data_IF_509853848226
#
_entry.id   IF_509853848226
#
_cell.length_a   1.000
_cell.length_b   1.000
_cell.length_c   1.000
_cell.angle_alpha   90.00
_cell.angle_beta   90.00
_cell.angle_gamma   90.00
#
_symmetry.space_group_name_H-M   'P 1'
#
loop_
_entity.id
_entity.type
_entity.pdbx_description
1 polymer ?
#
# COMPACT_ATOMS: atom_id res chain seq x y z
N UNK A 1 11.78 8.58 11.33
CA UNK A 1 10.83 7.86 11.23
C UNK A 1 10.06 8.50 12.25
N UNK A 2 8.69 8.88 11.90
CA UNK A 2 7.82 9.62 12.73
C UNK A 2 6.95 8.82 13.67
N UNK A 3 6.83 9.18 14.69
CA UNK A 3 7.06 8.38 16.10
C UNK A 3 5.67 8.95 16.84
N UNK A 4 5.04 8.58 17.62
CA UNK A 4 4.50 7.01 17.67
C UNK A 4 3.97 6.50 15.91
N UNK A 5 3.97 5.22 15.41
CA UNK A 5 3.54 5.01 14.83
C UNK A 5 1.73 5.30 14.64
N UNK A 6 1.16 5.69 13.17
CA UNK A 6 -0.31 5.22 13.01
C UNK A 6 -0.37 4.04 12.33
N UNK A 7 -2.19 3.83 12.74
CA UNK A 7 -2.40 2.26 12.35
C UNK A 7 -3.96 2.81 11.37
N UNK A 8 -4.51 2.12 10.45
CA UNK A 8 -5.83 2.15 9.93
C UNK A 8 -7.05 2.14 10.46
N UNK A 9 -8.18 2.26 10.50
CA UNK A 9 -9.07 2.23 11.52
C UNK A 9 -9.53 0.85 11.23
N UNK A 10 -10.19 0.54 12.94
CA UNK A 10 -9.88 -0.83 13.35
C UNK A 10 -8.93 -1.75 13.68
N UNK A 11 -7.80 -1.33 13.65
CA UNK A 11 -6.68 -2.38 13.84
C UNK A 11 -6.74 -2.56 15.16
N UNK A 12 -6.13 -3.93 15.14
CA UNK A 12 -6.24 -5.07 16.63
C UNK A 12 -5.34 -5.77 16.63
N UNK A 13 -4.60 -5.71 15.49
CA UNK A 13 -2.88 -6.58 15.19
C UNK A 13 -3.39 -8.07 14.95
N UNK A 14 -2.43 -9.21 14.66
CA UNK A 14 -2.63 -10.45 14.39
C UNK A 14 -2.68 -11.22 15.74
N UNK A 15 -3.79 -11.34 16.10
CA UNK A 15 -4.52 -11.85 17.94
C UNK A 15 -4.67 -13.61 17.20
N UNK A 16 -5.08 -14.31 18.55
CA UNK A 16 -6.12 -15.41 18.59
C UNK A 16 -7.28 -14.67 18.15
N UNK A 17 -7.95 -15.95 17.13
CA UNK A 17 -8.80 -15.46 16.22
C UNK A 17 -8.92 -14.39 15.23
N UNK A 18 -7.89 -13.84 14.73
CA UNK A 18 -7.03 -13.28 13.96
C UNK A 18 -7.48 -14.05 12.09
N UNK A 19 -8.48 -13.51 11.32
CA UNK A 19 -8.74 -13.51 10.20
C UNK A 19 -8.51 -12.30 9.24
N UNK A 20 -7.35 -12.76 7.74
CA UNK A 20 -7.22 -11.51 6.93
C UNK A 20 -8.80 -10.97 6.34
N UNK A 21 -9.53 -12.11 6.12
CA UNK A 21 -11.36 -11.03 5.72
C UNK A 21 -11.97 -10.32 6.59
N UNK A 22 -10.76 -10.55 7.85
CA UNK A 22 -11.77 -9.34 8.65
C UNK A 22 -11.14 -7.81 8.52
N UNK A 23 -10.31 -7.81 7.90
CA UNK A 23 -8.84 -6.32 7.33
C UNK A 23 -9.00 -6.22 6.01
N UNK A 24 -9.14 -6.98 5.59
CA UNK A 24 -8.53 -6.71 4.06
C UNK A 24 -9.66 -6.60 3.37
N UNK A 25 -9.84 -5.75 2.09
CA UNK A 25 -11.17 -5.43 1.26
C UNK A 25 -10.54 -6.08 0.16
N UNK A 26 -11.08 -7.28 -0.20
CA UNK A 26 -10.86 -8.16 -1.35
C UNK A 26 -12.23 -7.53 -2.23
N UNK A 27 -11.62 -6.82 -2.88
CA UNK A 27 -12.51 -6.04 -3.79
C UNK A 27 -13.01 -6.83 -5.02
N UNK A 28 -14.75 -7.21 -5.31
CA UNK A 28 -15.28 -8.04 -6.59
C UNK A 28 -16.28 -8.19 -6.26
N UNK A 29 -17.77 -9.24 -6.44
CA UNK A 29 -18.73 -9.04 -7.25
C UNK A 29 -19.71 -8.63 -5.61
N UNK A 30 -19.03 -8.83 -4.27
CA UNK A 30 -19.83 -8.36 -3.19
C UNK A 30 -19.59 -6.96 -2.77
N UNK A 31 -18.38 -6.25 -3.28
CA UNK A 31 -18.16 -5.16 -3.02
C UNK A 31 -17.00 -4.37 -3.73
N UNK A 32 -16.92 -3.28 -4.45
CA UNK A 32 -15.87 -2.32 -4.98
C UNK A 32 -15.60 -1.42 -4.02
N UNK A 33 -15.98 -1.08 -2.50
CA UNK A 33 -15.93 0.11 -1.51
C UNK A 33 -14.66 -0.38 -1.14
N UNK A 34 -14.18 0.56 -1.35
CA UNK A 34 -12.30 0.82 -1.15
C UNK A 34 -12.13 0.73 1.00
N UNK A 35 -13.06 1.05 1.56
CA UNK A 35 -13.15 1.29 2.73
C UNK A 35 -13.78 0.33 3.59
N UNK A 36 -14.17 -0.35 3.01
CA UNK A 36 -15.88 -0.93 3.89
C UNK A 36 -15.44 -1.88 5.04
N UNK A 37 -13.95 -2.37 5.50
CA UNK A 37 -13.65 -2.79 6.77
C UNK A 37 -12.98 -2.14 7.52
N UNK A 38 -12.38 -0.39 6.76
CA UNK A 38 -11.72 0.13 7.58
C UNK A 38 -12.17 1.42 7.23
N UNK A 39 -13.43 1.77 7.64
CA UNK A 39 -14.07 3.22 7.71
C UNK A 39 -13.12 4.40 8.25
N UNK A 40 -12.98 4.89 7.55
CA UNK A 40 -12.21 6.08 7.92
C UNK A 40 -13.46 6.96 9.28
N UNK A 41 -12.43 7.59 10.33
CA UNK A 41 -12.54 8.27 11.30
C UNK A 41 -13.04 7.25 12.43
N UNK A 42 -12.54 6.02 12.52
CA UNK A 42 -13.29 4.86 13.53
C UNK A 42 -11.85 4.01 14.06
N UNK A 43 -11.21 5.08 14.23
CA UNK A 43 -10.03 4.73 15.27
C UNK A 43 -9.76 3.63 16.56
N UNK A 44 -9.37 2.90 16.85
CA UNK A 44 -9.14 2.11 17.95
C UNK A 44 -8.21 3.08 18.95
N UNK A 45 -9.05 2.51 20.54
CA UNK A 45 -8.18 3.38 21.37
C UNK A 45 -6.63 2.44 21.44
N UNK A 46 -5.72 3.33 21.57
CA UNK A 46 -4.41 2.65 22.12
C UNK A 46 -3.44 2.46 20.35
N UNK A 47 -4.26 2.77 19.16
CA UNK A 47 -4.22 2.54 17.98
C UNK A 47 -4.03 3.91 17.23
N UNK A 48 -3.74 5.06 17.17
CA UNK A 48 -3.56 6.24 16.90
C UNK A 48 -3.44 6.44 15.46
N UNK A 49 -3.93 7.53 15.00
CA UNK A 49 -3.62 7.84 13.67
C UNK A 49 -2.16 8.41 13.66
N UNK A 50 -1.34 8.25 12.26
CA UNK A 50 0.15 8.90 11.99
C UNK A 50 -0.08 10.19 12.29
N UNK A 51 0.38 11.40 12.92
CA UNK A 51 0.88 12.07 12.90
C UNK A 51 1.75 12.63 11.76
N UNK A 52 2.22 14.04 10.67
CA UNK A 52 3.12 13.93 9.86
C UNK A 52 2.68 15.22 9.41
N UNK A 53 3.61 16.03 9.00
CA UNK A 53 3.67 17.22 8.32
C UNK A 53 3.47 16.97 6.73
N UNK A 54 2.56 18.84 6.11
CA UNK A 54 2.89 18.58 4.87
C UNK A 54 4.67 18.65 4.44
N UNK A 55 4.42 17.61 3.04
CA UNK A 55 5.43 17.11 2.56
C UNK A 55 6.42 16.45 3.08
N UNK A 56 6.15 15.41 4.44
CA UNK A 56 6.96 14.76 4.94
C UNK A 56 6.69 13.12 4.04
N UNK A 57 7.83 12.56 4.03
CA UNK A 57 8.16 10.80 3.32
C UNK A 57 7.25 10.20 4.74
N UNK A 58 6.27 9.29 4.44
CA UNK A 58 5.78 8.60 5.50
C UNK A 58 5.68 6.99 4.65
N UNK A 59 6.23 6.00 5.59
CA UNK A 59 6.19 4.61 5.13
C UNK A 59 4.83 3.66 5.17
N UNK A 60 4.21 3.61 4.63
CA UNK A 60 3.28 2.56 4.42
C UNK A 60 3.39 0.83 4.40
N UNK A 61 2.88 0.30 5.81
CA UNK A 61 3.66 -1.12 6.09
C UNK A 61 2.94 -2.30 6.46
N UNK A 62 3.16 -2.95 5.44
CA UNK A 62 2.15 -4.34 5.21
C UNK A 62 2.61 -5.63 5.87
N UNK A 63 1.91 -7.10 5.88
CA UNK A 63 2.34 -7.85 6.08
C UNK A 63 2.76 -8.72 4.57
N UNK A 64 3.12 -9.33 4.33
CA UNK A 64 3.49 -9.92 3.03
C UNK A 64 2.62 -11.22 2.54
N UNK A 65 2.43 -12.02 4.19
CA UNK A 65 1.79 -13.16 4.40
C UNK A 65 1.62 -14.40 3.28
N UNK A 66 3.35 -14.73 2.79
CA UNK A 66 3.80 -15.57 1.72
C UNK A 66 3.60 -15.06 0.29
N UNK A 67 3.06 -13.85 0.09
CA UNK A 67 2.85 -13.44 -1.46
C UNK A 67 4.49 -13.18 -2.19
N UNK A 68 5.58 -12.98 -1.43
CA UNK A 68 6.74 -12.40 -1.41
C UNK A 68 7.46 -13.37 -1.13
N UNK A 69 7.70 -13.84 0.21
CA UNK A 69 8.50 -14.65 -0.10
C UNK A 69 8.02 -16.34 -0.58
N UNK A 70 6.72 -16.87 -0.75
CA UNK A 70 6.63 -17.95 -1.44
C UNK A 70 5.39 -17.45 -2.70
N UNK A 71 6.10 -16.94 -3.57
CA UNK A 71 5.75 -16.16 -4.87
C UNK A 71 4.93 -17.18 -6.02
N UNK A 72 5.46 -18.24 -5.65
CA UNK A 72 4.79 -19.53 -6.30
C UNK A 72 3.50 -19.85 -6.06
N UNK A 73 3.13 -19.47 -4.83
CA UNK A 73 2.07 -19.91 -4.35
C UNK A 73 1.35 -18.87 -3.70
N UNK A 74 -0.16 -18.57 -4.31
CA UNK A 74 -0.20 -19.15 -6.10
C UNK A 74 0.24 -18.89 -6.57
N UNK A 75 0.23 -19.59 -7.85
CA UNK A 75 0.59 -19.47 -9.37
C UNK A 75 0.54 -18.44 -10.03
N UNK A 76 1.25 -18.43 -11.02
CA UNK A 76 0.28 -17.76 -12.29
C UNK A 76 0.36 -16.32 -11.91
N UNK A 77 1.57 -15.15 -10.84
CA UNK A 77 1.16 -13.97 -10.57
C UNK A 77 2.13 -13.13 -11.17
N UNK A 78 1.53 -12.41 -10.87
CA UNK A 78 2.87 -10.66 -12.12
C UNK A 78 4.23 -10.79 -11.03
N UNK A 79 5.02 -10.65 -11.75
CA UNK A 79 6.43 -10.01 -11.54
C UNK A 79 6.02 -9.12 -10.53
N UNK A 80 6.98 -9.15 -9.56
CA UNK A 80 7.36 -7.79 -8.01
C UNK A 80 5.94 -8.15 -7.45
N UNK A 81 4.79 -9.55 -7.42
CA UNK A 81 3.41 -9.42 -6.20
C UNK A 81 2.35 -8.59 -7.35
N UNK A 82 2.80 -7.81 -8.25
CA UNK A 82 1.77 -6.52 -8.64
C UNK A 82 2.30 -5.41 -8.69
N UNK A 83 1.10 -4.55 -8.15
CA UNK A 83 1.36 -3.08 -8.26
C UNK A 83 0.59 -2.39 -7.07
N UNK A 84 1.40 -1.52 -5.77
CA UNK A 84 0.54 -0.74 -5.06
C UNK A 84 0.33 0.43 -5.56
N UNK A 85 -0.67 1.04 -5.74
CA UNK A 85 -1.16 2.62 -5.60
C UNK A 85 -1.60 2.95 -4.75
N UNK A 86 -0.95 4.42 -4.18
CA UNK A 86 -1.30 4.92 -3.41
C UNK A 86 -2.17 6.30 -4.01
N UNK A 87 -3.46 6.23 -3.15
CA UNK A 87 -4.23 7.64 -3.64
C UNK A 87 -4.28 8.50 -2.05
N UNK A 88 -4.56 9.96 -2.45
CA UNK A 88 -4.77 10.64 -1.15
C UNK A 88 -5.61 11.38 -1.61
N UNK A 89 -6.49 12.33 -0.02
CA UNK A 89 -6.99 13.31 -0.66
C UNK A 89 -7.89 13.89 1.04
N UNK A 90 -8.33 15.19 0.78
CA UNK A 90 -8.75 16.14 2.10
C UNK A 90 -10.65 15.75 2.03
N UNK A 91 -11.11 15.14 1.00
CA UNK A 91 -12.29 14.94 0.62
C UNK A 91 -13.08 13.59 0.77
N UNK A 92 -12.45 12.97 1.14
CA UNK A 92 -13.05 11.35 1.39
C UNK A 92 -14.36 11.02 1.51
N UNK A 93 -15.08 10.28 0.47
CA UNK A 93 -16.85 9.63 0.69
C UNK A 93 -16.37 8.34 1.39
N UNK A 94 -17.30 7.82 2.21
CA UNK A 94 -17.88 6.83 2.62
C UNK A 94 -17.98 5.73 1.89
N UNK A 95 -18.60 6.22 0.82
CA UNK A 95 -19.13 5.22 -0.79
C UNK A 95 -17.87 5.31 -1.87
N UNK A 96 -16.86 5.92 -1.83
CA UNK A 96 -15.14 5.72 -2.43
C UNK A 96 -15.35 4.18 -2.95
N UNK A 97 -15.38 4.21 -4.44
CA UNK A 97 -15.16 2.50 -4.95
C UNK A 97 -13.69 2.99 -5.96
N UNK A 98 -13.73 1.41 -5.90
CA UNK A 98 -12.64 1.13 -6.77
C UNK A 98 -12.37 1.94 -8.32
N UNK A 99 -13.79 1.92 -9.10
CA UNK A 99 -14.06 2.42 -9.96
C UNK A 99 -14.19 4.16 -10.27
N UNK A 100 -14.30 4.56 -9.19
CA UNK A 100 -14.29 6.46 -8.20
C UNK A 100 -12.69 6.64 -8.88
N UNK A 101 -11.96 6.31 -8.32
CA UNK A 101 -10.48 6.53 -7.68
C UNK A 101 -9.65 5.88 -8.47
N UNK A 102 -9.43 4.14 -8.55
CA UNK A 102 -8.64 3.25 -9.06
C UNK A 102 -8.05 4.08 -10.85
N UNK A 103 -6.72 4.42 -11.15
CA UNK A 103 -6.36 4.61 -12.49
C UNK A 103 -7.29 6.03 -12.70
N UNK A 104 -8.44 6.90 -12.36
CA UNK A 104 -9.21 7.82 -12.79
C UNK A 104 -8.47 8.99 -11.97
N UNK A 105 -8.12 8.96 -10.71
CA UNK A 105 -7.41 9.79 -10.00
C UNK A 105 -5.98 10.03 -10.25
N UNK A 106 -5.60 10.70 -11.08
CA UNK A 106 -4.24 11.37 -11.88
C UNK A 106 -2.98 11.95 -10.28
N UNK A 107 -1.70 12.05 -10.87
CA UNK A 107 -0.75 12.64 -9.91
C UNK A 107 -0.71 14.54 -9.77
N UNK A 108 -1.63 15.00 -10.78
CA UNK A 108 -1.65 16.16 -10.72
C UNK A 108 -3.20 16.60 -10.10
N UNK A 109 -3.66 15.68 -9.97
CA UNK A 109 -5.28 15.74 -9.10
C UNK A 109 -6.47 16.42 -10.18
N UNK A 110 -6.27 15.94 -10.65
CA UNK A 110 -7.13 16.76 -11.80
C UNK A 110 -7.94 15.57 -12.77
N UNK A 111 -7.44 14.10 -12.39
CA UNK A 111 -8.06 13.11 -13.17
C UNK A 111 -9.83 12.64 -12.30
N UNK A 112 -10.70 11.68 -12.86
CA UNK A 112 -11.97 11.66 -11.73
C UNK A 112 -12.17 12.80 -11.64
N UNK A 113 -13.18 12.64 -10.38
CA UNK A 113 -13.70 13.79 -9.88
C UNK A 113 -13.18 15.01 -9.15
N UNK A 114 -11.49 14.74 -8.90
CA UNK A 114 -10.65 15.89 -8.80
C UNK A 114 -10.25 16.32 -7.58
N UNK A 115 -10.97 15.32 -6.85
CA UNK A 115 -11.08 15.37 -5.18
C UNK A 115 -9.84 15.25 -4.37
N UNK A 116 -8.89 13.90 -5.21
CA UNK A 116 -7.57 13.46 -5.01
C UNK A 116 -6.70 13.27 -6.02
N UNK A 117 -6.05 12.79 -5.58
CA UNK A 117 -4.31 12.36 -6.01
C UNK A 117 -3.83 11.39 -5.95
N UNK A 118 -3.47 10.66 -7.00
CA UNK A 118 -2.40 9.72 -7.29
C UNK A 118 -0.70 9.99 -6.32
N UNK A 119 -0.85 9.30 -5.14
CA UNK A 119 0.83 9.98 -4.81
C UNK A 119 1.90 9.03 -5.22
N UNK A 120 2.18 7.53 -5.34
CA UNK A 120 3.00 6.71 -5.42
C UNK A 120 2.28 5.08 -6.31
N UNK A 121 3.17 4.98 -7.02
CA UNK A 121 2.80 3.88 -7.55
C UNK A 121 4.03 2.88 -6.93
N UNK A 122 3.93 1.55 -6.34
CA UNK A 122 5.21 1.02 -6.27
C UNK A 122 5.04 -0.74 -6.44
N UNK A 123 5.92 -1.18 -6.52
CA UNK A 123 5.98 -3.15 -6.60
C UNK A 123 5.36 -3.15 -5.15
N UNK A 124 4.51 -4.05 -4.92
CA UNK A 124 4.01 -4.74 -3.78
C UNK A 124 5.68 -5.80 -3.39
N UNK A 125 6.13 -6.50 -3.70
CA UNK A 125 7.29 -6.74 -3.08
C UNK A 125 8.60 -5.38 -3.35
N UNK A 126 8.64 -5.24 -2.44
CA UNK A 126 9.52 -3.79 -1.77
C UNK A 126 11.42 -3.95 -2.05
N UNK A 127 11.77 -5.59 -2.29
CA UNK A 127 13.26 -6.27 -2.59
C UNK A 127 13.75 -6.41 -0.90
N UNK A 128 12.81 -5.73 -0.09
CA UNK A 128 13.76 -6.04 1.18
C UNK A 128 12.98 -6.61 2.13
N UNK A 129 11.40 -6.94 2.51
CA UNK A 129 10.97 -7.37 3.26
C UNK A 129 11.19 -9.16 3.19
N UNK A 130 10.34 -9.75 4.04
CA UNK A 130 10.05 -10.98 4.23
C UNK A 130 9.19 -11.53 5.49
N UNK A 131 8.54 -12.65 5.20
CA UNK A 131 8.20 -13.51 6.36
C UNK A 131 9.18 -14.40 6.70
N UNK A 132 9.44 -14.66 8.16
CA UNK A 132 9.96 -15.52 8.21
C UNK A 132 9.67 -17.27 8.21
N UNK A 133 10.26 -17.69 6.77
CA UNK A 133 10.01 -19.42 6.50
C UNK A 133 11.08 -19.96 6.15
N UNK A 134 10.78 -21.03 5.60
CA UNK A 134 12.05 -21.85 5.22
C UNK A 134 12.60 -21.97 3.96
N UNK A 135 11.34 -21.07 2.63
CA UNK A 135 12.02 -20.75 1.65
C UNK A 135 13.39 -20.23 1.52
N UNK A 136 13.72 -20.18 0.00
CA UNK A 136 14.76 -19.35 -0.62
C UNK A 136 14.97 -18.22 -0.52
N UNK A 137 13.90 -17.45 -0.45
CA UNK A 137 14.13 -15.89 -0.66
C UNK A 137 13.77 -15.10 0.74
N UNK A 138 12.73 -16.06 1.41
CA UNK A 138 13.08 -15.52 2.89
C UNK A 138 14.01 -15.77 3.72
N UNK A 139 14.76 -17.21 3.53
CA UNK A 139 16.35 -16.80 3.57
C UNK A 139 17.53 -16.02 3.17
N UNK A 140 17.31 -15.50 1.90
CA UNK A 140 18.02 -14.57 1.26
C UNK A 140 18.15 -13.58 2.14
N UNK A 141 16.81 -13.17 2.06
CA UNK A 141 16.53 -11.69 2.45
C UNK A 141 16.84 -11.35 3.98
N UNK A 142 16.51 -12.29 5.05
CA UNK A 142 17.01 -12.16 6.00
C UNK A 142 18.35 -11.95 6.43
N UNK A 143 19.11 -12.89 5.49
CA UNK A 143 20.45 -12.90 5.48
C UNK A 143 21.05 -11.28 5.19
N UNK A 144 20.20 -10.75 4.34
CA UNK A 144 21.01 -9.46 3.69
C UNK A 144 20.05 -8.27 4.55
N UNK A 145 18.89 -8.49 4.99
CA UNK A 145 17.84 -7.28 5.84
C UNK A 145 17.77 -8.03 7.52
N UNK A 146 19.16 -8.31 8.17
CA UNK A 146 19.15 -8.54 9.45
C UNK A 146 18.23 -7.38 10.59
N UNK A 147 17.48 -7.94 11.18
CA UNK A 147 16.75 -6.94 12.63
C UNK A 147 17.24 -7.75 13.65
N UNK A 148 16.32 -7.25 14.62
CA UNK A 148 16.17 -7.81 15.98
C UNK A 148 14.53 -7.67 15.44
N UNK A 149 13.82 -8.77 16.18
CA UNK A 149 12.55 -8.89 16.58
C UNK A 149 11.47 -7.16 16.83
N UNK A 150 10.61 -7.00 16.36
CA UNK A 150 10.13 -5.64 16.81
C UNK A 150 8.81 -5.88 16.74
N UNK A 151 7.98 -4.86 17.71
CA UNK A 151 6.79 -5.17 18.19
C UNK A 151 6.16 -4.00 16.72
N UNK A 152 5.24 -3.77 16.14
CA UNK A 152 4.01 -5.36 15.99
C UNK A 152 4.64 -6.12 15.11
N UNK A 153 5.87 -6.01 14.74
CA UNK A 153 6.11 -6.48 12.77
C UNK A 153 6.43 -7.90 13.62
N UNK A 154 7.07 -8.44 14.55
CA UNK A 154 7.37 -9.51 15.18
C UNK A 154 9.17 -9.83 14.96
N UNK A 155 9.43 -11.08 14.46
CA UNK A 155 10.43 -11.25 13.40
C UNK A 155 10.26 -10.79 11.87
N UNK A 156 9.32 -10.91 11.19
CA UNK A 156 9.54 -10.68 10.24
C UNK A 156 9.59 -9.32 10.21
N UNK A 157 10.08 -8.78 8.45
CA UNK A 157 10.28 -7.26 7.86
C UNK A 157 9.33 -7.00 7.25
N UNK A 158 7.99 -6.45 7.34
CA UNK A 158 6.92 -5.94 6.57
C UNK A 158 7.63 -4.95 5.65
N UNK A 159 6.64 -5.38 4.42
CA UNK A 159 6.70 -4.92 2.88
C UNK A 159 6.86 -3.43 2.90
N UNK A 160 6.86 -2.26 2.46
CA UNK A 160 6.55 -0.49 2.67
C UNK A 160 6.39 -0.12 1.53
N UNK A 161 5.93 0.70 1.62
CA UNK A 161 5.33 1.76 -0.02
C UNK A 161 5.67 2.94 1.02
N UNK A 162 7.04 3.89 0.36
CA UNK A 162 6.94 4.57 0.66
C UNK A 162 6.52 6.57 0.01
N UNK A 163 5.74 7.07 0.53
CA UNK A 163 5.04 8.07 -0.45
C UNK A 163 5.35 9.76 0.19
N UNK A 164 5.55 10.27 -0.62
CA UNK A 164 5.52 11.58 0.00
C UNK A 164 4.85 12.38 -0.06
N UNK A 165 3.78 13.26 1.68
CA UNK A 165 2.79 13.95 0.99
C UNK A 165 3.18 15.17 0.19
N UNK A 166 1.65 15.66 -0.31
CA UNK A 166 1.83 16.74 -0.78
C UNK A 166 2.35 18.19 0.17
N UNK A 167 3.15 19.03 -0.33
CA UNK A 167 3.71 19.72 0.70
C UNK A 167 2.50 20.95 0.63
N UNK A 168 1.51 20.99 0.11
CA UNK A 168 0.78 22.11 0.06
C UNK A 168 -0.83 22.06 0.54
N UNK A 169 -0.33 20.52 1.68
CA UNK A 169 -1.95 20.04 2.61
C UNK A 169 -1.92 21.41 3.39
N UNK A 170 -3.11 21.79 4.02
CA UNK A 170 -3.26 22.56 4.66
C UNK A 170 -2.93 21.27 6.41
N UNK A 171 -2.80 22.26 7.58
CA UNK A 171 -2.17 22.24 9.19
C UNK A 171 -3.81 21.76 9.61
N UNK A 172 -3.85 20.83 10.95
CA UNK A 172 -4.58 20.66 11.86
C UNK A 172 -5.75 20.04 10.82
N UNK A 173 -5.68 19.21 9.62
CA UNK A 173 -6.77 18.85 9.01
C UNK A 173 -6.14 17.06 9.03
N UNK A 174 -7.40 16.09 8.43
CA UNK A 174 -6.88 14.81 8.13
C UNK A 174 -7.14 14.62 6.94
N UNK A 175 -6.14 13.82 6.48
CA UNK A 175 -5.57 13.52 5.18
C UNK A 175 -6.10 11.74 4.94
N UNK A 176 -6.80 11.36 4.23
CA UNK A 176 -7.40 10.44 3.74
C UNK A 176 -5.69 9.72 3.07
N UNK A 177 -5.76 8.53 2.90
CA UNK A 177 -5.10 7.69 1.98
C UNK A 177 -5.82 6.17 1.74
N UNK A 178 -5.70 5.89 0.28
CA UNK A 178 -6.08 4.49 -0.06
C UNK A 178 -5.36 3.92 -0.56
N UNK A 179 -4.77 2.81 -0.33
CA UNK A 179 -3.95 1.44 -0.59
C UNK A 179 -4.45 1.13 -1.74
N UNK A 180 -4.38 0.76 -2.94
CA UNK A 180 -5.53 -0.44 -3.90
C UNK A 180 -3.72 -1.11 -4.74
N UNK A 181 -3.98 -2.48 -4.31
CA UNK A 181 -2.52 -3.40 -4.70
C UNK A 181 -3.53 -4.21 -5.45
N UNK A 182 -3.13 -4.19 -6.99
CA UNK A 182 -3.39 -5.18 -7.92
C UNK A 182 -2.52 -6.59 -7.56
N UNK A 183 -3.18 -7.58 -7.69
CA UNK A 183 -2.21 -9.05 -7.96
C UNK A 183 -3.16 -9.89 -8.55
N UNK A 184 -3.53 -9.89 -9.70
CA UNK A 184 -4.62 -11.29 -10.60
C UNK A 184 -3.68 -12.11 -10.84
N UNK A 185 -4.48 -13.10 -10.98
CA UNK A 185 -4.19 -14.26 -11.33
C UNK A 185 -3.91 -14.23 -12.94
N UNK A 186 -2.96 -14.42 -13.83
CA UNK A 186 -2.56 -14.13 -15.56
C UNK A 186 -2.96 -15.45 -15.57
N UNK A 187 -2.81 -15.60 -17.65
CA UNK A 187 -3.05 -16.48 -18.39
C UNK A 187 -0.83 -17.09 -17.80
N UNK A 188 -0.97 -18.43 -17.94
CA UNK A 188 0.19 -18.93 -17.53
C UNK A 188 1.61 -18.32 -18.56
N UNK A 189 1.02 -18.61 -19.80
CA UNK A 189 1.79 -17.39 -21.00
C UNK A 189 2.27 -16.15 -20.72
N UNK A 190 1.48 -15.33 -20.06
CA UNK A 190 1.21 -13.82 -20.02
C UNK A 190 2.47 -13.79 -18.34
N UNK A 191 2.86 -14.87 -17.56
CA UNK A 191 3.58 -14.46 -16.14
C UNK A 191 5.13 -14.16 -16.73
N UNK A 192 5.85 -14.67 -17.30
CA UNK A 192 6.86 -14.38 -17.91
C UNK A 192 7.42 -13.26 -18.39
N UNK A 193 6.75 -12.15 -18.96
CA UNK A 193 6.57 -10.90 -19.66
C UNK A 193 5.87 -9.51 -18.69
N UNK A 194 5.49 -9.51 -17.42
CA UNK A 194 4.41 -8.60 -16.72
C UNK A 194 6.03 -7.59 -16.31
N UNK A 195 5.30 -6.31 -16.21
CA UNK A 195 5.76 -5.28 -16.16
C UNK A 195 4.78 -4.94 -14.79
N UNK A 196 4.94 -3.91 -13.53
CA UNK A 196 4.04 -4.05 -12.87
C UNK A 196 2.92 -2.84 -13.11
N UNK A 197 1.90 -2.71 -13.59
CA UNK A 197 1.55 -1.53 -13.98
C UNK A 197 0.58 -1.86 -15.59
N UNK A 198 1.39 -3.15 -16.31
CA UNK A 198 1.09 -3.12 -17.81
C UNK A 198 0.03 -3.93 -18.10
N UNK A 199 -0.85 -4.43 -17.25
CA UNK A 199 -1.63 -5.00 -17.64
C UNK A 199 -2.86 -4.79 -17.24
N UNK A 200 -3.97 -5.05 -17.82
CA UNK A 200 -5.32 -4.57 -17.03
C UNK A 200 -5.36 -5.29 -15.74
N UNK A 201 -6.80 -5.28 -15.06
CA UNK A 201 -6.84 -5.65 -13.56
C UNK A 201 -7.60 -6.63 -13.70
N UNK A 202 -8.81 -7.23 -14.78
CA UNK A 202 -9.64 -7.24 -15.46
C UNK A 202 -9.76 -8.57 -16.04
N UNK A 203 -10.17 -9.54 -16.03
CA UNK A 203 -10.44 -10.44 -17.56
C UNK A 203 -11.53 -9.81 -18.53
N UNK A 204 -11.40 -9.80 -19.80
CA UNK A 204 -11.94 -9.42 -20.52
C UNK A 204 -13.69 -10.07 -20.52
N UNK A 205 -14.06 -11.01 -20.13
CA UNK A 205 -15.02 -11.59 -20.08
C UNK A 205 -15.32 -11.60 -18.49
N UNK A 206 -16.68 -11.66 -18.57
CA UNK A 206 -17.51 -11.78 -16.96
C UNK A 206 -17.07 -10.66 -16.15
N UNK A 207 -16.63 -9.73 -16.39
CA UNK A 207 -16.08 -8.19 -15.27
C UNK A 207 -17.48 -7.58 -15.45
N UNK A 208 -17.63 -6.43 -14.44
CA UNK A 208 -18.46 -5.81 -14.30
C UNK A 208 -18.04 -4.49 -15.45
N UNK A 209 -19.48 -3.85 -15.97
CA UNK A 209 -19.40 -3.02 -17.05
C UNK A 209 -18.10 -1.45 -16.43
N UNK A 210 -18.72 -1.36 -15.40
CA UNK A 210 -17.43 0.02 -14.37
C UNK A 210 -15.91 -0.76 -14.60
N UNK A 211 -15.67 -1.92 -14.69
CA UNK A 211 -14.32 -2.18 -14.97
C UNK A 211 -14.02 -2.30 -16.58
N UNK A 212 -14.32 -1.41 -17.43
CA UNK A 212 -14.31 -1.82 -18.69
C UNK A 212 -13.06 -1.04 -19.14
N UNK A 213 -12.36 -0.59 -18.51
CA UNK A 213 -11.61 0.11 -18.73
C UNK A 213 -10.10 -0.26 -18.04
N UNK A 214 -10.08 -1.37 -17.41
CA UNK A 214 -9.12 -1.83 -16.09
C UNK A 214 -9.46 -3.42 -17.09
N UNK A 215 -10.21 -4.03 -17.95
CA UNK A 215 -10.08 -5.09 -18.77
C UNK A 215 -9.04 -5.63 -19.94
N UNK A 216 -8.35 -6.73 -19.44
CA UNK A 216 -7.38 -7.82 -20.40
C UNK A 216 -7.49 -8.97 -20.85
N UNK A 217 -6.79 -9.13 -21.87
CA UNK A 217 -6.85 -10.96 -22.12
C UNK A 217 -5.96 -11.33 -21.50
N UNK A 218 -5.17 -11.01 -20.92
CA UNK A 218 -3.87 -11.38 -19.61
C UNK A 218 -4.43 -12.32 -18.35
N UNK A 219 -5.44 -11.64 -17.65
CA UNK A 219 -6.18 -11.63 -17.17
C UNK A 219 -7.11 -12.87 -16.99
N UNK A 220 -6.70 -13.76 -16.05
CA UNK A 220 -7.55 -14.65 -15.93
C UNK A 220 -8.40 -14.69 -14.79
N UNK A 221 -8.11 -13.80 -13.59
CA UNK A 221 -8.85 -13.52 -12.50
C UNK A 221 -8.40 -12.32 -11.48
N UNK A 222 -9.23 -11.66 -11.85
CA UNK A 222 -9.01 -10.02 -11.17
C UNK A 222 -9.16 -10.65 -9.18
N UNK A 223 -8.23 -9.65 -8.65
CA UNK A 223 -7.60 -9.78 -7.09
C UNK A 223 -7.03 -8.54 -6.82
N UNK A 224 -7.74 -7.76 -5.98
CA UNK A 224 -7.73 -6.34 -5.92
C UNK A 224 -7.74 -6.31 -4.48
N UNK A 225 -7.03 -5.29 -3.67
CA UNK A 225 -7.37 -5.46 -2.35
C UNK A 225 -7.28 -3.78 -2.10
N UNK A 226 -7.75 -3.32 -1.14
CA UNK A 226 -7.75 -1.95 -0.72
C UNK A 226 -7.56 -1.97 0.98
N UNK A 227 -7.17 -0.89 1.57
CA UNK A 227 -6.92 -0.88 2.32
C UNK A 227 -6.95 1.55 2.46
N UNK A 228 -7.38 1.28 3.56
CA UNK A 228 -7.80 2.47 3.88
C UNK A 228 -7.11 3.45 5.45
N UNK A 229 -6.35 4.73 5.81
CA UNK A 229 -5.93 5.22 6.68
C UNK A 229 -5.72 6.91 6.42
N UNK A 230 -5.54 7.12 7.38
CA UNK A 230 -5.72 8.65 8.08
C UNK A 230 -4.20 8.90 8.11
N UNK A 231 -4.05 10.17 8.48
CA UNK A 231 -2.92 11.30 8.25
C UNK A 231 -2.99 12.12 8.95
N UNK A 232 -2.92 12.65 10.49
CA UNK A 232 -3.58 14.01 11.22
C UNK A 232 -2.59 15.03 10.18
N UNK A 233 -2.27 15.86 9.54
CA UNK A 233 -1.38 16.73 9.26
C UNK A 233 -1.17 17.82 10.36
N UNK A 234 -0.06 17.84 10.70
CA UNK A 234 0.27 18.94 11.65
C UNK A 234 0.93 19.82 11.63
N UNK A 235 1.23 20.88 12.32
CA UNK A 235 1.87 22.37 11.15
C UNK A 235 3.22 21.81 11.86
N UNK A 236 3.93 21.22 12.61
CA UNK A 236 5.05 21.32 13.07
C UNK A 236 5.97 20.44 12.14
N UNK A 237 6.28 20.90 11.15
CA UNK A 237 7.38 19.94 10.23
C UNK A 237 8.11 19.30 10.90
N UNK A 238 8.48 17.71 11.52
CA UNK A 238 8.86 17.09 11.89
C UNK A 238 10.09 16.97 11.83
N UNK A 239 11.08 17.40 10.52
CA UNK A 239 11.80 17.49 9.77
C UNK A 239 12.53 19.01 10.09
N UNK A 240 11.77 20.08 10.37
CA UNK A 240 12.14 21.07 10.15
C UNK A 240 13.48 21.12 11.31
N UNK A 241 13.66 20.39 12.35
CA UNK A 241 14.86 20.35 13.02
C UNK A 241 15.80 19.66 12.55
N UNK A 242 15.82 19.11 11.05
CA UNK A 242 16.75 18.19 10.29
C UNK A 242 17.19 19.23 9.09
N UNK A 243 17.96 19.50 8.72
CA UNK A 243 18.64 20.42 7.45
C UNK A 243 19.02 19.52 6.44
N UNK A 244 18.42 18.09 6.60
CA UNK A 244 19.26 17.40 5.77
C UNK A 244 17.58 16.84 5.32
N UNK A 245 16.94 16.68 3.99
CA UNK A 245 16.00 15.78 3.62
C UNK A 245 17.53 14.64 2.65
N UNK A 246 17.75 13.91 3.91
CA UNK A 246 18.71 12.81 3.55
C UNK A 246 18.17 11.19 3.99
N UNK A 247 18.32 10.92 3.16
CA UNK A 247 18.39 9.15 3.70
C UNK A 247 19.20 8.77 4.27
N UNK A 248 18.86 8.54 5.66
CA UNK A 248 19.42 8.15 6.59
C UNK A 248 20.13 6.62 6.72
N UNK A 249 21.04 6.14 6.22
CA UNK A 249 21.26 5.21 6.22
C UNK A 249 21.52 3.86 7.37
N UNK A 250 21.81 4.37 7.93
CA UNK A 250 22.19 3.54 9.23
C UNK A 250 21.15 3.60 10.14
N UNK A 251 19.78 3.74 9.57
CA UNK A 251 18.12 3.65 10.76
C UNK A 251 18.14 2.20 11.02
N UNK A 252 17.49 1.91 11.97
CA UNK A 252 16.93 0.09 12.22
C UNK A 252 16.34 -0.10 10.77
N UNK A 253 16.74 -1.03 10.68
CA UNK A 253 15.71 -1.36 8.98
C UNK A 253 14.41 -1.47 9.30
N UNK A 254 13.87 -2.33 10.45
CA UNK A 254 12.42 -2.06 11.16
C UNK A 254 11.64 -0.83 10.69
N UNK A 255 12.80 0.41 10.34
CA UNK A 255 12.06 1.72 10.83
C UNK A 255 12.87 2.14 9.36
N UNK A 256 13.35 2.18 8.61
CA UNK A 256 14.21 2.82 7.62
C UNK A 256 13.14 2.94 6.42
N UNK A 257 13.26 4.07 5.41
CA UNK A 257 12.86 4.36 4.28
C UNK A 257 13.70 3.49 3.58
N UNK A 258 12.92 3.39 2.31
CA UNK A 258 13.41 2.89 0.63
C UNK A 258 14.07 3.78 0.42
N UNK A 259 15.09 4.01 -0.03
CA UNK A 259 16.27 5.25 -0.98
C UNK A 259 15.40 5.44 -2.23
N UNK A 260 15.51 4.42 -3.00
CA UNK A 260 14.45 4.36 -4.20
C UNK A 260 13.46 5.17 -4.11
N UNK A 261 12.17 4.94 -3.37
CA UNK A 261 11.11 5.16 -3.19
C UNK A 261 10.75 6.63 -2.38
N UNK A 262 12.33 7.13 -2.25
CA UNK A 262 12.09 8.83 -1.53
C UNK A 262 12.66 9.50 -2.82
N UNK A 263 13.35 8.81 -3.70
CA UNK A 263 14.17 9.70 -4.92
C UNK A 263 12.88 9.73 -6.03
N UNK A 264 11.73 8.51 -6.50
CA UNK A 264 10.86 8.68 -6.92
C UNK A 264 9.70 8.22 -6.60
N UNK A 265 8.75 8.89 -6.79
CA UNK A 265 7.13 8.53 -6.31
C UNK A 265 6.26 7.55 -7.31
N UNK A 266 7.09 7.30 -8.80
CA UNK A 266 6.30 6.25 -9.80
C UNK A 266 7.13 5.13 -10.14
N UNK A 267 6.83 4.68 -10.15
CA UNK A 267 7.61 3.08 -11.02
C UNK A 267 7.91 3.74 -12.78
N UNK A 268 8.80 3.32 -13.21
CA UNK A 268 9.01 4.11 -14.34
C UNK A 268 8.67 3.08 -15.58
#
# INVERSE_FOLDING_TARGET
>A
MLSPPGFPPKWFGRGKGFHDDLFTNLLGEATYSLCAKQPLGHQVDGFPVLDAAPGDVIGLRYQENGHVTLPDTPAHKPANRGTVYVYGTLSPHADDSLFDVYKKWTADGTGGDGRGKLLATRHYDDGQCYQVNDGPISKQRQDRFRKSAADPQGADLWCQADIRLPGDLPTETFYSIYFIWTWPTLQPEKVAGTSSGDYGDFPEIGSPAEASYLVSPDVAKSEIYSSCAMVHLTGENMLAHSNEESFIQEQDINFRGIKEQMDTSFLV
#
